data_IF_730676370949
#
_entry.id   IF_730676370949
#
_cell.length_a   1.000
_cell.length_b   1.000
_cell.length_c   1.000
_cell.angle_alpha   90.00
_cell.angle_beta   90.00
_cell.angle_gamma   90.00
#
_symmetry.space_group_name_H-M   'P 1'
#
loop_
_entity.id
_entity.type
_entity.pdbx_description
1 polymer ?
#
# COMPACT_ATOMS: atom_id res chain seq x y z
N UNK A 1 22.46 -5.26 28.21
CA UNK A 1 22.35 -5.83 26.98
C UNK A 1 21.14 -4.99 27.27
N UNK A 2 20.07 -5.36 27.95
CA UNK A 2 18.49 -5.21 27.72
C UNK A 2 18.12 -4.09 27.37
N UNK A 3 18.35 -2.78 28.10
CA UNK A 3 17.98 -1.83 27.54
C UNK A 3 18.27 -1.28 26.23
N UNK A 4 19.78 -1.85 25.72
CA UNK A 4 19.89 -1.68 23.86
C UNK A 4 18.61 -2.10 23.20
N UNK A 5 18.57 -3.43 23.40
CA UNK A 5 17.57 -4.28 22.85
C UNK A 5 15.70 -3.70 22.99
N UNK A 6 15.73 -3.48 24.34
CA UNK A 6 14.53 -2.52 24.10
C UNK A 6 14.03 -1.55 23.53
N UNK A 7 15.19 -0.63 23.43
CA UNK A 7 15.16 0.87 22.41
C UNK A 7 15.28 0.45 20.94
N UNK A 8 15.90 -0.69 20.10
CA UNK A 8 15.82 -1.24 19.41
C UNK A 8 14.26 -1.93 18.76
N UNK A 9 13.66 -2.28 19.71
CA UNK A 9 12.68 -3.15 19.40
C UNK A 9 11.42 -1.26 19.35
N UNK A 10 11.66 -0.53 20.24
CA UNK A 10 11.02 0.73 19.92
C UNK A 10 10.85 1.37 18.29
N UNK A 11 12.20 1.06 18.00
CA UNK A 11 12.79 1.79 16.81
C UNK A 11 12.19 0.75 15.62
N UNK A 12 12.00 -0.30 15.94
CA UNK A 12 11.49 -0.96 14.57
C UNK A 12 10.47 -1.19 14.73
N UNK A 13 9.67 -0.83 15.61
CA UNK A 13 7.84 -0.58 15.78
C UNK A 13 7.59 0.84 14.74
N UNK A 14 8.83 1.86 15.70
CA UNK A 14 8.24 2.60 15.14
C UNK A 14 8.40 3.47 13.54
N UNK A 15 9.58 2.34 13.09
CA UNK A 15 9.90 2.36 11.56
C UNK A 15 8.80 1.34 10.43
N UNK A 16 7.97 0.50 11.04
CA UNK A 16 7.02 -0.02 10.64
C UNK A 16 5.72 0.79 10.76
N UNK A 17 5.51 1.13 12.04
CA UNK A 17 4.48 2.24 11.72
C UNK A 17 4.74 3.79 10.67
N UNK A 18 5.85 4.25 10.32
CA UNK A 18 6.20 5.24 9.46
C UNK A 18 5.90 4.60 8.31
N UNK A 19 6.42 3.17 7.56
CA UNK A 19 6.23 2.77 6.56
C UNK A 19 4.87 2.32 5.96
N UNK A 20 4.03 1.99 7.28
CA UNK A 20 2.70 1.61 7.04
C UNK A 20 2.12 3.11 7.12
N UNK A 21 2.01 3.94 7.80
CA UNK A 21 1.56 5.14 7.59
C UNK A 21 1.87 5.86 6.79
N UNK A 22 2.81 5.90 5.65
CA UNK A 22 2.64 6.45 4.64
C UNK A 22 2.64 5.12 3.42
N UNK A 23 2.18 4.57 3.43
CA UNK A 23 1.00 3.35 2.09
C UNK A 23 -0.15 3.56 2.08
N UNK A 24 -0.76 4.43 3.10
CA UNK A 24 -1.85 4.56 3.43
C UNK A 24 -2.10 6.24 3.10
N UNK A 25 -1.04 7.22 3.52
CA UNK A 25 -1.23 8.73 3.16
C UNK A 25 -0.57 8.97 1.96
N UNK A 26 0.24 8.09 1.61
CA UNK A 26 0.88 8.24 0.20
C UNK A 26 0.02 9.26 -1.12
N UNK A 27 -1.13 8.96 -0.87
CA UNK A 27 -1.76 9.65 -2.13
C UNK A 27 -2.07 11.12 -1.75
N UNK A 28 -1.84 11.29 -0.62
CA UNK A 28 -1.97 12.84 -0.29
C UNK A 28 -1.03 13.25 -0.42
N UNK A 29 0.04 12.73 -0.74
CA UNK A 29 1.71 13.01 -1.15
C UNK A 29 2.57 13.48 -2.27
N UNK A 30 1.47 12.99 -3.52
CA UNK A 30 1.34 12.73 -4.77
C UNK A 30 2.13 11.56 -5.07
N UNK A 31 2.13 10.25 -4.47
CA UNK A 31 2.37 9.25 -5.06
C UNK A 31 0.93 7.86 -5.19
N UNK A 32 1.62 7.75 -6.47
CA UNK A 32 0.11 6.52 -6.64
C UNK A 32 0.56 4.79 -6.78
N UNK A 33 -0.03 4.48 -6.09
CA UNK A 33 0.04 2.88 -5.50
C UNK A 33 -0.75 2.07 -6.57
N UNK A 34 -1.35 2.68 -7.47
CA UNK A 34 -2.54 1.41 -8.10
C UNK A 34 -1.54 1.21 -8.76
N UNK A 35 -2.24 -0.15 -9.31
CA UNK A 35 -1.98 -1.02 -10.68
C UNK A 35 -2.51 -0.39 -11.80
N UNK A 36 -1.66 0.66 -12.29
CA UNK A 36 -1.64 0.78 -14.34
C UNK A 36 -3.13 0.02 -14.75
N UNK A 37 -4.22 1.18 -14.56
CA UNK A 37 -5.22 0.55 -15.16
C UNK A 37 -5.36 0.38 -17.20
N UNK A 38 -5.41 -0.59 -17.80
CA UNK A 38 -5.85 -0.90 -18.93
C UNK A 38 -7.28 -0.74 -19.21
N UNK A 39 -7.84 -0.48 -19.98
CA UNK A 39 -8.95 -0.53 -20.67
C UNK A 39 -9.58 -1.84 -21.60
N UNK A 40 -9.52 -3.14 -21.15
CA UNK A 40 -10.18 -3.83 -21.73
C UNK A 40 -12.04 -3.65 -22.25
N UNK A 41 -11.70 -4.00 -23.51
CA UNK A 41 -13.34 -4.34 -23.97
C UNK A 41 -13.17 -5.72 -24.92
N UNK A 42 -14.76 -6.30 -24.54
CA UNK A 42 -14.36 -7.97 -25.19
C UNK A 42 -16.10 -7.42 -25.57
N UNK A 43 -16.17 -7.91 -26.70
CA UNK A 43 -17.49 -7.37 -27.85
C UNK A 43 -18.19 -8.97 -27.09
N UNK A 44 -20.15 -8.64 -26.31
CA UNK A 44 -20.56 -9.47 -25.84
C UNK A 44 -21.65 -9.58 -26.87
N UNK A 45 -21.78 -11.53 -27.28
CA UNK A 45 -23.00 -11.26 -28.07
C UNK A 45 -24.15 -11.51 -27.17
N UNK A 46 -25.30 -10.73 -27.38
CA UNK A 46 -26.91 -10.31 -26.91
C UNK A 46 -27.63 -11.88 -27.25
N UNK A 47 -28.01 -12.82 -26.75
CA UNK A 47 -28.62 -13.60 -27.36
C UNK A 47 -30.37 -13.43 -26.74
N UNK A 48 -31.31 -12.87 -27.37
CA UNK A 48 -32.42 -12.55 -27.62
C UNK A 48 -33.63 -13.52 -27.96
N UNK A 49 -32.98 -14.85 -27.83
CA UNK A 49 -34.16 -15.73 -28.08
C UNK A 49 -35.13 -16.33 -27.01
#
# INVERSE_FOLDING_TARGET
>A
MGKLIKLLFYIVILAFIGVVGYAYLGPWFGSDFTAPQSEIRVPVTLDAH
#
